data_IF_316072064208
#
_entry.id   IF_316072064208
#
_cell.length_a   1.000
_cell.length_b   1.000
_cell.length_c   1.000
_cell.angle_alpha   90.00
_cell.angle_beta   90.00
_cell.angle_gamma   90.00
#
_symmetry.space_group_name_H-M   'P 1'
#
loop_
_entity.id
_entity.type
_entity.pdbx_description
1 polymer ?
#
# COMPACT_ATOMS: atom_id res chain seq x y z
N UNK A 1 -6.84 20.52 3.03
CA UNK A 1 -6.55 19.81 3.85
C UNK A 1 -5.91 18.53 3.67
N UNK A 2 -4.69 18.87 4.48
CA UNK A 2 -3.76 16.94 4.38
C UNK A 2 -4.37 16.29 4.39
N UNK A 3 -4.13 14.92 3.83
CA UNK A 3 -4.04 13.64 3.69
C UNK A 3 -3.18 12.98 4.86
N UNK A 4 -3.45 11.61 5.58
CA UNK A 4 -2.74 11.03 6.27
C UNK A 4 -1.39 10.18 5.63
N UNK A 5 -0.42 10.52 5.84
CA UNK A 5 0.77 9.58 5.07
C UNK A 5 0.77 8.60 5.77
N UNK A 6 0.98 7.15 5.51
CA UNK A 6 1.97 5.96 5.47
C UNK A 6 3.06 5.58 5.27
N UNK A 7 3.86 5.27 6.39
CA UNK A 7 5.20 4.83 5.93
C UNK A 7 5.30 3.84 6.75
N UNK A 8 6.55 2.78 5.97
CA UNK A 8 6.56 1.90 6.51
C UNK A 8 7.91 1.28 5.73
N UNK A 9 8.88 0.05 6.02
CA UNK A 9 9.59 -0.32 4.95
C UNK A 9 9.15 -0.92 3.85
N UNK A 10 8.25 -1.02 3.43
CA UNK A 10 7.34 -1.36 2.35
C UNK A 10 7.17 -0.41 0.90
N UNK A 11 6.88 0.69 1.68
CA UNK A 11 6.35 1.65 1.00
C UNK A 11 7.55 2.34 0.50
N UNK A 12 9.15 2.40 0.40
CA UNK A 12 10.24 3.26 0.23
C UNK A 12 10.04 3.42 -1.77
N UNK A 13 9.64 2.47 -2.66
CA UNK A 13 9.37 2.12 -3.89
C UNK A 13 7.76 1.96 -4.23
N UNK A 14 6.68 2.59 -4.36
CA UNK A 14 5.57 1.95 -4.67
C UNK A 14 5.86 2.39 -6.20
N UNK A 15 5.24 1.24 -6.95
CA UNK A 15 4.88 1.55 -8.34
C UNK A 15 3.53 1.29 -8.71
N UNK A 16 2.79 0.82 -8.05
CA UNK A 16 1.05 0.58 -8.47
C UNK A 16 0.33 0.47 -7.10
N UNK A 17 -0.56 0.51 -7.30
CA UNK A 17 -1.89 0.76 -6.06
C UNK A 17 -3.24 0.49 -6.64
N UNK A 18 -3.81 -0.66 -6.25
CA UNK A 18 -5.24 -0.34 -6.36
C UNK A 18 -6.29 -1.00 -4.85
N UNK A 19 -7.40 -0.35 -4.72
CA UNK A 19 -8.19 -0.37 -3.95
C UNK A 19 -8.79 -1.93 -4.68
N UNK A 20 -9.41 -2.93 -3.40
CA UNK A 20 -10.43 -3.88 -4.11
C UNK A 20 -11.39 -3.62 -3.09
N UNK A 21 -12.57 -4.42 -4.21
CA UNK A 21 -13.99 -4.34 -3.52
C UNK A 21 -14.43 -4.32 -2.24
N UNK A 22 -13.28 -4.78 -1.31
CA UNK A 22 -13.41 -5.31 0.18
C UNK A 22 -12.91 -4.01 0.94
N UNK A 23 -12.28 -3.28 0.80
CA UNK A 23 -11.63 -1.50 1.21
C UNK A 23 -10.01 -1.94 0.75
N UNK A 24 -9.55 -3.34 0.89
CA UNK A 24 -7.96 -3.33 1.14
C UNK A 24 -7.28 -2.50 -0.14
N UNK A 25 -6.36 -2.15 0.65
CA UNK A 25 -5.39 -1.19 -0.59
C UNK A 25 -4.10 -2.55 -1.20
N UNK A 26 -4.17 -2.72 -2.07
CA UNK A 26 -3.12 -3.61 -2.81
C UNK A 26 -1.48 -2.66 -3.29
N UNK A 27 -0.73 -2.93 -3.27
CA UNK A 27 0.49 -2.34 -3.80
C UNK A 27 1.50 -3.13 -4.30
N UNK A 28 2.40 -2.61 -5.27
CA UNK A 28 3.76 -3.07 -5.90
C UNK A 28 4.77 -2.73 -5.18
N UNK A 29 5.64 -2.78 -4.46
CA UNK A 29 6.80 -2.31 -3.67
C UNK A 29 8.01 -3.29 -4.75
N UNK A 30 8.76 -2.05 -5.49
CA UNK A 30 9.58 -2.69 -6.36
C UNK A 30 11.21 -2.72 -5.53
N UNK A 31 11.27 -1.67 -4.80
CA UNK A 31 12.37 -1.54 -3.72
C UNK A 31 12.41 -3.18 -2.61
N UNK A 32 11.14 -4.47 -2.44
CA UNK A 32 10.96 -5.58 -2.37
C UNK A 32 10.92 -6.14 -2.92
N UNK A 33 10.64 -5.96 -4.52
CA UNK A 33 10.35 -7.27 -5.45
C UNK A 33 8.97 -7.85 -4.99
N UNK A 34 8.35 -7.10 -4.15
CA UNK A 34 7.16 -8.21 -3.81
C UNK A 34 5.25 -7.32 -4.12
N UNK A 35 4.43 -7.80 -3.88
CA UNK A 35 3.00 -7.52 -3.47
C UNK A 35 2.23 -7.16 -1.87
N UNK A 36 2.06 -5.99 -1.81
CA UNK A 36 1.84 -5.69 -0.26
C UNK A 36 0.26 -5.95 -0.09
N UNK A 37 -0.48 -6.12 0.47
CA UNK A 37 -1.78 -5.92 1.31
C UNK A 37 -1.98 -4.76 2.30
N UNK A 38 -2.42 -3.65 2.54
CA UNK A 38 -3.17 -3.21 3.56
C UNK A 38 -4.53 -3.41 4.08
N UNK A 39 -5.21 -3.75 5.23
CA UNK A 39 -6.50 -4.31 5.41
C UNK A 39 -6.94 -2.92 6.55
N UNK A 40 -8.20 -2.77 6.23
CA UNK A 40 -9.01 -1.63 7.37
C UNK A 40 -9.58 -2.23 8.41
N UNK A 41 -9.16 -3.26 9.04
CA UNK A 41 -9.76 -4.34 9.95
C UNK A 41 -8.55 -5.07 10.23
N UNK A 42 -7.35 -4.39 10.65
CA UNK A 42 -6.26 -5.02 11.62
C UNK A 42 -6.24 -3.99 12.74
#
# INVERSE_FOLDING_TARGET
TEAERLEAPETHRVRDVREAPDGSIWFLSVGKGALYRISPSS
#
